data_IF_923639617030
#
_entry.id   IF_923639617030
#
_cell.length_a   1.000
_cell.length_b   1.000
_cell.length_c   1.000
_cell.angle_alpha   90.00
_cell.angle_beta   90.00
_cell.angle_gamma   90.00
#
_symmetry.space_group_name_H-M   'P 1'
#
loop_
_entity.id
_entity.type
_entity.pdbx_description
1 polymer ?
#
# COMPACT_ATOMS: atom_id res chain seq x y z
N UNK A 1 23.62 31.19 -4.98
CA UNK A 1 23.75 29.93 -5.59
C UNK A 1 22.29 28.85 -5.47
N UNK A 2 20.96 28.83 -6.50
CA UNK A 2 19.96 29.00 -6.66
C UNK A 2 19.74 27.08 -6.40
N UNK A 3 19.23 26.55 -5.80
CA UNK A 3 18.67 25.61 -5.50
C UNK A 3 18.60 24.62 -6.98
N UNK A 4 19.74 24.01 -7.62
CA UNK A 4 19.39 22.91 -8.63
C UNK A 4 17.75 22.01 -8.79
N UNK A 5 16.80 21.90 -7.75
CA UNK A 5 16.13 21.45 -7.47
C UNK A 5 15.12 21.82 -7.12
N UNK A 6 13.59 22.15 -7.48
CA UNK A 6 12.40 22.77 -7.21
C UNK A 6 11.31 21.53 -6.59
N UNK A 7 11.39 21.61 -5.40
CA UNK A 7 10.47 20.41 -4.43
C UNK A 7 8.82 20.68 -5.36
N UNK A 8 8.56 19.77 -5.83
CA UNK A 8 7.03 19.84 -6.36
C UNK A 8 5.96 19.79 -5.79
N UNK A 9 6.06 18.88 -4.75
CA UNK A 9 4.53 18.06 -4.13
C UNK A 9 5.40 16.50 -3.54
N UNK A 10 4.78 16.14 -2.65
CA UNK A 10 4.98 15.20 -1.69
C UNK A 10 3.51 14.16 -2.85
N UNK A 11 4.70 12.83 -2.48
CA UNK A 11 3.74 11.87 -3.08
C UNK A 11 4.16 10.44 -2.37
N UNK A 12 2.97 9.83 -2.29
CA UNK A 12 3.11 8.39 -2.10
C UNK A 12 2.72 7.20 -3.36
N UNK A 13 3.61 6.60 -3.00
CA UNK A 13 3.48 4.93 -4.19
C UNK A 13 3.46 4.01 -3.87
N UNK A 14 2.69 3.13 -4.29
CA UNK A 14 2.49 1.48 -4.07
C UNK A 14 2.91 0.92 -5.45
N UNK A 15 3.72 -0.40 -4.68
CA UNK A 15 3.85 -1.23 -5.79
C UNK A 15 4.73 -2.61 -5.43
N UNK A 16 5.08 -3.12 -6.09
CA UNK A 16 6.08 -4.22 -5.89
C UNK A 16 7.66 -4.04 -5.88
N UNK A 17 8.39 -4.21 -5.04
CA UNK A 17 9.89 -3.95 -4.98
C UNK A 17 10.36 -5.01 -6.61
N UNK A 18 11.26 -4.34 -7.25
CA UNK A 18 11.99 -5.38 -8.57
C UNK A 18 13.52 -5.10 -8.04
N UNK A 19 13.62 -4.45 -7.25
CA UNK A 19 14.98 -4.47 -6.92
C UNK A 19 15.93 -3.17 -6.58
N UNK A 20 16.91 -3.02 -6.34
CA UNK A 20 17.69 -1.70 -5.77
C UNK A 20 18.59 -1.87 -6.97
N UNK A 21 18.96 -0.18 -7.60
CA UNK A 21 19.67 -0.22 -9.12
C UNK A 21 21.10 1.43 -8.98
N UNK A 22 21.79 1.37 -9.64
CA UNK A 22 22.53 2.75 -9.68
C UNK A 22 23.43 2.36 -8.84
N UNK A 23 24.92 1.63 -8.76
CA UNK A 23 25.81 1.70 -8.46
C UNK A 23 26.97 0.44 -8.45
N UNK A 24 28.05 0.33 -7.51
CA UNK A 24 28.61 -1.13 -7.13
C UNK A 24 27.87 -1.79 -6.34
N UNK A 25 27.55 -3.13 -6.71
CA UNK A 25 27.22 -3.67 -5.73
C UNK A 25 27.71 -3.43 -4.00
N UNK A 26 26.23 -3.34 -3.06
CA UNK A 26 26.31 -2.80 -2.09
C UNK A 26 26.38 -1.52 -1.51
N UNK A 27 26.17 -0.55 -3.23
CA UNK A 27 26.12 1.01 -3.21
C UNK A 27 24.77 1.53 -3.78
N UNK A 28 23.49 0.70 -3.46
CA UNK A 28 22.68 1.30 -4.34
C UNK A 28 22.32 2.53 -3.98
N UNK A 29 21.70 3.33 -5.17
CA UNK A 29 21.39 4.73 -5.12
C UNK A 29 20.13 5.05 -5.19
N UNK A 30 19.43 3.51 -5.98
CA UNK A 30 17.66 3.76 -6.52
C UNK A 30 17.03 2.62 -6.18
N UNK A 31 16.06 2.54 -5.87
CA UNK A 31 15.09 1.35 -5.72
C UNK A 31 14.09 1.27 -7.36
N UNK A 32 14.08 0.15 -7.80
CA UNK A 32 13.15 -0.04 -8.70
C UNK A 32 11.53 -0.54 -8.04
N UNK A 33 10.27 0.27 -8.47
CA UNK A 33 9.08 -0.11 -8.34
C UNK A 33 8.36 -0.38 -9.29
N UNK A 34 7.65 -1.64 -9.04
CA UNK A 34 6.91 -2.13 -10.69
C UNK A 34 5.72 -1.37 -9.95
N UNK A 35 4.83 -0.40 -10.67
CA UNK A 35 3.36 0.09 -10.23
C UNK A 35 2.05 -0.20 -11.59
N UNK A 36 1.15 -0.26 -11.85
CA UNK A 36 0.24 -0.48 -12.52
C UNK A 36 0.38 0.28 -13.89
N UNK A 37 0.91 1.33 -13.97
CA UNK A 37 1.46 2.37 -15.35
C UNK A 37 2.89 1.60 -15.42
N UNK A 38 3.90 0.87 -14.85
CA UNK A 38 4.67 0.73 -15.49
C UNK A 38 6.20 0.75 -14.25
N UNK A 39 7.41 0.60 -14.71
CA UNK A 39 8.56 0.68 -13.74
C UNK A 39 8.78 2.27 -13.33
N UNK A 40 8.92 2.35 -11.90
CA UNK A 40 9.44 3.24 -11.78
C UNK A 40 10.90 3.62 -10.90
N UNK A 41 11.37 4.81 -10.92
CA UNK A 41 13.22 4.70 -10.96
C UNK A 41 12.93 5.44 -8.96
N UNK A 42 13.02 5.24 -8.18
CA UNK A 42 13.34 6.04 -6.91
C UNK A 42 14.62 6.46 -6.81
N UNK A 43 14.57 7.69 -6.31
CA UNK A 43 16.40 7.94 -5.53
C UNK A 43 16.38 8.10 -4.27
N UNK A 44 17.28 7.04 -3.21
CA UNK A 44 17.56 6.91 -2.41
C UNK A 44 18.33 7.57 -1.65
N UNK A 45 17.80 8.39 -0.54
CA UNK A 45 18.66 8.74 0.34
C UNK A 45 20.10 8.57 0.52
N UNK A 46 21.05 9.00 1.08
CA UNK A 46 22.21 8.01 1.90
C UNK A 46 21.58 7.18 3.41
N UNK A 47 21.00 7.71 4.10
CA UNK A 47 20.74 7.29 5.18
C UNK A 47 19.62 5.93 5.21
N UNK A 48 19.03 6.00 3.95
CA UNK A 48 17.53 4.64 3.95
C UNK A 48 18.37 4.00 3.33
N UNK A 49 19.41 3.77 2.33
CA UNK A 49 20.24 2.52 1.58
C UNK A 49 20.61 1.23 2.19
N UNK A 50 21.13 1.31 3.52
CA UNK A 50 21.93 0.23 4.43
C UNK A 50 20.48 -0.28 4.77
N UNK A 51 19.50 0.50 5.34
CA UNK A 51 18.66 -0.23 6.33
C UNK A 51 17.27 -0.94 5.04
N UNK A 52 17.18 -0.25 4.23
CA UNK A 52 16.56 -0.99 3.39
C UNK A 52 16.88 -1.85 2.50
N UNK A 53 18.42 -1.87 2.02
CA UNK A 53 18.95 -2.85 1.57
C UNK A 53 18.97 -4.12 2.47
N UNK A 54 19.03 -4.34 3.67
CA UNK A 54 18.53 -4.98 4.46
C UNK A 54 17.49 -5.19 4.76
N UNK A 55 16.42 -4.79 5.14
CA UNK A 55 14.94 -4.78 5.35
C UNK A 55 14.07 -5.58 4.33
N UNK A 56 14.03 -5.21 3.15
CA UNK A 56 13.57 -5.08 1.90
C UNK A 56 13.96 -6.31 0.82
N UNK A 57 13.29 -7.39 0.67
CA UNK A 57 13.30 -8.27 -0.36
C UNK A 57 12.98 -8.04 -1.97
N UNK A 58 13.29 -8.25 -2.98
CA UNK A 58 12.89 -7.97 -4.61
C UNK A 58 11.32 -9.11 -4.30
N UNK A 59 10.52 -8.58 -5.08
CA UNK A 59 9.36 -9.11 -4.75
C UNK A 59 8.46 -8.68 -3.73
N UNK A 60 8.49 -8.00 -2.59
CA UNK A 60 7.79 -7.57 -1.35
C UNK A 60 6.84 -6.26 -1.83
N UNK A 61 5.76 -6.59 -1.58
CA UNK A 61 4.38 -4.82 -1.88
C UNK A 61 5.10 -4.05 -0.50
N UNK A 62 5.45 -2.41 -1.58
CA UNK A 62 5.84 -1.25 -0.23
C UNK A 62 5.31 -0.31 -0.68
N UNK A 63 5.10 0.56 0.10
CA UNK A 63 4.76 1.70 -0.07
C UNK A 63 6.02 3.11 0.07
N UNK A 64 6.32 3.73 -0.60
CA UNK A 64 7.05 4.93 -0.71
C UNK A 64 6.64 6.07 -1.06
N UNK A 65 6.94 7.02 0.11
CA UNK A 65 6.86 8.09 0.73
C UNK A 65 7.98 9.47 0.18
N UNK A 66 7.79 9.98 -0.73
CA UNK A 66 8.57 10.71 -1.42
C UNK A 66 8.27 12.29 -1.91
N UNK A 67 9.35 12.94 -2.05
CA UNK A 67 9.28 14.30 -3.32
C UNK A 67 9.56 13.85 -4.56
N UNK A 68 8.59 14.57 -5.29
CA UNK A 68 8.95 14.60 -6.66
C UNK A 68 9.59 16.17 -6.91
N UNK A 69 10.75 16.16 -7.14
CA UNK A 69 11.82 17.35 -7.55
C UNK A 69 11.53 17.56 -9.44
N UNK A 70 11.54 18.84 -9.56
CA UNK A 70 11.84 19.45 -10.90
C UNK A 70 13.47 19.62 -10.74
N UNK A 71 14.15 19.35 -11.78
CA UNK A 71 15.75 19.28 -12.36
C UNK A 71 15.28 20.81 -13.02
N UNK A 72 15.70 22.10 -12.36
CA UNK A 72 15.70 23.29 -13.21
C UNK A 72 16.15 23.64 -14.55
N UNK A 73 17.18 22.82 -14.78
CA UNK A 73 18.57 22.84 -15.64
C UNK A 73 17.75 21.95 -17.02
N UNK A 74 17.36 20.36 -16.39
CA UNK A 74 16.86 19.30 -17.75
C UNK A 74 15.19 19.29 -17.53
N UNK A 75 14.69 20.54 -16.74
CA UNK A 75 13.03 19.83 -16.98
C UNK A 75 12.05 18.79 -16.42
N UNK A 76 13.24 17.85 -16.08
CA UNK A 76 13.19 16.68 -15.78
C UNK A 76 12.62 16.14 -14.31
N UNK A 77 11.90 15.36 -14.07
CA UNK A 77 10.91 15.42 -13.05
C UNK A 77 12.03 13.92 -11.88
N UNK A 78 12.36 13.97 -10.91
CA UNK A 78 13.10 13.32 -10.02
C UNK A 78 11.76 12.87 -9.03
N UNK A 79 12.29 11.66 -8.74
CA UNK A 79 11.78 10.98 -7.53
C UNK A 79 12.55 10.76 -6.38
N UNK A 80 12.31 11.74 -5.28
CA UNK A 80 13.33 11.35 -4.17
C UNK A 80 12.14 10.79 -2.83
N UNK A 81 12.92 9.50 -2.55
CA UNK A 81 12.07 8.92 -1.22
C UNK A 81 12.28 9.61 -0.10
N UNK A 82 11.77 9.59 1.28
CA UNK A 82 12.24 9.91 2.76
C UNK A 82 11.79 8.71 3.28
N UNK A 83 10.81 7.80 2.66
CA UNK A 83 10.21 6.36 3.36
C UNK A 83 9.97 5.36 2.80
N UNK A 84 10.23 4.64 3.20
CA UNK A 84 10.10 3.07 2.42
C UNK A 84 9.40 2.28 4.09
N UNK A 85 8.37 1.53 3.59
CA UNK A 85 7.31 0.48 4.34
C UNK A 85 7.15 -0.21 3.60
N UNK A 86 7.53 -1.48 4.09
CA UNK A 86 6.84 -3.05 3.29
C UNK A 86 5.33 -2.78 3.89
N UNK A 87 4.41 -2.66 2.71
CA UNK A 87 2.65 -3.41 3.10
C UNK A 87 3.11 -4.41 3.62
N UNK A 88 2.35 -4.31 4.60
CA UNK A 88 2.19 -6.26 5.29
C UNK A 88 0.61 -6.13 4.39
N UNK A 89 0.71 -6.48 3.10
CA UNK A 89 -0.17 -7.37 2.34
C UNK A 89 0.39 -8.83 3.09
N UNK A 90 -0.57 -9.67 4.04
CA UNK A 90 -0.84 -10.31 3.96
C UNK A 90 -0.11 -11.58 3.27
N UNK A 91 0.86 -12.41 2.29
CA UNK A 91 0.33 -12.91 1.51
C UNK A 91 -1.14 -13.71 1.23
N UNK A 92 -1.84 -13.26 0.31
CA UNK A 92 -2.85 -13.57 -0.30
C UNK A 92 -2.49 -15.48 0.06
N UNK A 93 -2.33 -16.11 1.69
CA UNK A 93 -2.93 -17.32 1.82
C UNK A 93 -4.52 -17.08 0.41
N UNK A 94 -4.41 -17.73 -0.32
CA UNK A 94 -5.80 -18.09 -1.42
C UNK A 94 -6.39 -18.82 0.14
N UNK A 95 -7.10 -17.34 0.57
CA UNK A 95 -7.97 -17.70 1.87
C UNK A 95 -9.19 -18.14 0.97
N UNK A 96 -10.20 -19.30 1.36
CA UNK A 96 -11.02 -19.71 0.44
C UNK A 96 -11.54 -18.59 0.41
N UNK A 97 -12.67 -18.84 -0.57
CA UNK A 97 -13.72 -17.47 -0.89
C UNK A 97 -14.94 -16.98 0.30
N UNK A 98 -13.91 -16.12 0.76
CA UNK A 98 -14.46 -15.37 1.82
C UNK A 98 -15.74 -15.62 2.22
N UNK A 99 -16.31 -16.96 2.91
CA UNK A 99 -17.19 -16.96 3.34
C UNK A 99 -18.18 -16.05 3.45
N UNK A 100 -19.49 -15.95 2.48
CA UNK A 100 -20.20 -14.72 3.08
C UNK A 100 -20.67 -14.47 4.71
N UNK A 101 -20.13 -13.42 5.15
CA UNK A 101 -20.29 -13.28 7.19
C UNK A 101 -22.09 -13.57 7.15
N UNK A 102 -22.11 -14.88 8.11
CA UNK A 102 -22.97 -14.73 8.84
C UNK A 102 -23.22 -14.44 10.09
N UNK A 103 -24.78 -13.98 10.28
CA UNK A 103 -25.25 -13.12 11.46
C UNK A 103 -26.28 -14.56 12.18
N UNK A 104 -25.20 -15.19 13.32
CA UNK A 104 -26.34 -15.92 14.32
C UNK A 104 -27.44 -15.20 15.01
N UNK A 105 -28.71 -15.33 14.72
CA UNK A 105 -29.48 -15.14 15.46
C UNK A 105 -30.21 -16.36 16.60
N UNK A 106 -30.63 -15.74 17.94
CA UNK A 106 -31.15 -17.08 18.60
C UNK A 106 -32.82 -17.48 18.42
N UNK A 107 -33.05 -18.16 17.95
CA UNK A 107 -34.25 -19.14 17.54
C UNK A 107 -35.28 -19.31 18.57
N UNK A 108 -34.32 -19.27 19.51
CA UNK A 108 -35.46 -20.19 20.88
C UNK A 108 -36.63 -19.15 21.09
N UNK A 109 -37.76 -20.05 21.50
CA UNK A 109 -39.02 -19.38 21.60
C UNK A 109 -39.23 -17.62 22.46
N UNK A 110 -38.62 -18.01 23.62
CA UNK A 110 -38.66 -16.86 24.09
C UNK A 110 -38.07 -15.47 23.92
N UNK A 111 -36.74 -15.36 23.03
CA UNK A 111 -36.19 -14.78 22.88
C UNK A 111 -36.82 -14.17 21.17
N UNK A 112 -37.59 -14.92 20.11
CA UNK A 112 -38.31 -14.61 19.14
C UNK A 112 -39.88 -13.87 19.56
N UNK A 113 -40.80 -14.15 21.16
CA UNK A 113 -41.45 -13.86 21.31
C UNK A 113 -41.62 -12.38 22.00
N UNK A 114 -40.10 -12.36 22.69
CA UNK A 114 -39.63 -10.83 23.42
C UNK A 114 -39.04 -9.67 22.40
N UNK A 115 -38.62 -9.62 21.02
CA UNK A 115 -38.92 -9.37 20.14
C UNK A 115 -37.58 -9.57 18.72
N UNK A 116 -37.39 -10.82 19.19
CA UNK A 116 -36.19 -11.28 18.37
C UNK A 116 -36.85 -11.72 16.73
N UNK A 117 -37.93 -11.63 16.81
CA UNK A 117 -38.44 -11.88 15.84
C UNK A 117 -38.92 -10.44 14.38
N UNK A 118 -39.07 -9.37 15.36
CA UNK A 118 -38.57 -8.20 14.92
C UNK A 118 -37.31 -7.32 14.17
N UNK A 119 -36.37 -7.85 15.45
CA UNK A 119 -35.26 -7.61 15.06
C UNK A 119 -34.62 -8.57 13.71
N UNK A 120 -35.22 -9.48 13.84
CA UNK A 120 -34.80 -10.51 12.25
C UNK A 120 -35.56 -10.25 11.04
N UNK A 121 -36.89 -9.49 11.23
CA UNK A 121 -37.18 -8.93 9.60
C UNK A 121 -36.69 -7.73 9.49
N UNK A 122 -36.50 -6.61 10.92
CA UNK A 122 -35.81 -5.30 9.79
C UNK A 122 -33.94 -5.76 9.27
N UNK A 123 -33.48 -6.84 10.29
CA UNK A 123 -32.29 -7.01 9.12
C UNK A 123 -32.14 -7.68 8.15
N UNK A 124 -33.43 -8.63 7.77
CA UNK A 124 -33.71 -8.76 6.27
C UNK A 124 -33.88 -8.19 5.37
N UNK A 125 -34.89 -6.62 5.60
CA UNK A 125 -35.56 -5.68 5.23
C UNK A 125 -33.88 -4.83 4.93
N UNK A 126 -33.00 -4.53 5.82
CA UNK A 126 -32.07 -3.70 5.53
C UNK A 126 -30.98 -3.90 4.26
N UNK A 127 -31.01 -5.57 4.64
CA UNK A 127 -29.81 -6.80 4.12
C UNK A 127 -30.26 -6.75 2.62
N UNK A 128 -31.86 -6.63 2.33
CA UNK A 128 -32.12 -6.49 1.07
C UNK A 128 -32.42 -5.15 0.62
N UNK A 129 -32.35 -4.04 1.06
CA UNK A 129 -32.56 -2.67 0.29
C UNK A 129 -31.01 -2.25 0.46
N UNK A 130 -29.79 -2.49 0.99
CA UNK A 130 -28.61 -2.46 1.10
C UNK A 130 -27.34 -3.37 0.29
N UNK A 131 -27.25 -4.39 0.63
CA UNK A 131 -26.74 -6.15 0.29
C UNK A 131 -26.64 -6.34 -1.39
#
# INVERSE_FOLDING_TARGET
>A
MGDKYLTLSELTLEGQLLGFVGGEPGKYKYLQLAVPSGNVEIKLPKELRRSLSLSLVPGQQVRVCGHSKLDSRTSKIKIKAYGVTPINTCPKQDLPPQTKPKIMVCQKGGCLKRGGKGLLSELEKTLCDRG
#
